data_IF_907471925745
#
_entry.id   IF_907471925745
#
_cell.length_a   1.000
_cell.length_b   1.000
_cell.length_c   1.000
_cell.angle_alpha   90.00
_cell.angle_beta   90.00
_cell.angle_gamma   90.00
#
_symmetry.space_group_name_H-M   'P 1'
#
loop_
_entity.id
_entity.type
_entity.pdbx_description
1 polymer ?
#
# COMPACT_ATOMS: atom_id res chain seq x y z
N UNK A 1 8.81 -10.49 0.70
CA UNK A 1 7.86 -9.55 1.50
C UNK A 1 6.39 -10.19 1.71
N UNK A 2 6.42 -9.43 3.30
CA UNK A 2 4.88 -9.63 3.98
C UNK A 2 4.82 -8.75 4.57
N UNK A 3 3.09 -8.14 4.65
CA UNK A 3 2.95 -7.33 5.37
C UNK A 3 2.13 -7.82 6.22
N UNK A 4 2.93 -6.89 7.40
CA UNK A 4 2.26 -7.12 9.14
C UNK A 4 1.05 -6.12 9.69
N UNK A 5 1.44 -4.90 8.73
CA UNK A 5 0.31 -4.06 9.25
C UNK A 5 0.07 -3.15 8.87
N UNK A 6 -1.40 -2.34 8.23
CA UNK A 6 -1.52 -1.48 7.42
C UNK A 6 -2.16 0.07 8.51
N UNK A 7 -1.43 0.83 8.78
CA UNK A 7 -2.62 2.11 9.78
C UNK A 7 -2.54 3.09 8.62
N UNK A 8 -3.24 3.65 8.83
CA UNK A 8 -4.81 3.86 9.95
C UNK A 8 -5.42 2.41 8.45
N UNK A 9 -6.26 1.91 9.25
CA UNK A 9 -6.93 0.86 8.77
C UNK A 9 -8.33 1.74 7.98
N UNK A 10 -8.93 3.03 8.53
CA UNK A 10 -9.57 3.48 7.47
C UNK A 10 -8.99 5.17 7.01
N UNK A 11 -9.15 5.23 5.99
CA UNK A 11 -8.23 6.81 5.75
C UNK A 11 -9.09 7.25 4.58
N UNK A 12 -8.63 8.80 4.58
CA UNK A 12 -9.51 9.69 4.03
C UNK A 12 -8.61 9.91 2.48
N UNK A 13 -9.55 10.27 1.35
CA UNK A 13 -9.10 10.74 0.20
C UNK A 13 -8.10 11.61 -0.07
N UNK A 14 -6.32 11.39 -0.59
CA UNK A 14 -5.34 12.32 -0.38
C UNK A 14 -4.47 12.34 0.94
N UNK A 15 -4.61 11.50 1.91
CA UNK A 15 -3.92 10.84 2.56
C UNK A 15 -3.12 9.58 2.16
N UNK A 16 -2.47 9.19 3.48
CA UNK A 16 -1.60 8.59 3.36
C UNK A 16 -1.28 7.28 4.26
N UNK A 17 -1.24 5.90 3.46
CA UNK A 17 -1.41 4.86 4.45
C UNK A 17 0.09 4.80 5.00
N UNK A 18 0.34 3.96 6.01
CA UNK A 18 1.48 3.50 6.38
C UNK A 18 1.40 1.72 6.41
N UNK A 19 2.45 0.92 5.99
CA UNK A 19 2.31 -0.40 5.75
C UNK A 19 3.70 -0.86 6.39
N UNK A 20 3.78 -1.91 7.11
CA UNK A 20 5.01 -2.12 8.11
C UNK A 20 5.05 -3.92 7.48
N UNK A 21 6.09 -3.93 7.10
CA UNK A 21 6.28 -5.73 6.77
C UNK A 21 7.85 -6.12 6.60
N UNK A 22 8.12 -7.24 6.34
CA UNK A 22 9.49 -7.46 5.73
C UNK A 22 9.67 -7.52 4.22
N UNK A 23 10.59 -7.54 3.96
CA UNK A 23 10.79 -7.21 2.48
C UNK A 23 10.67 -6.01 1.52
N UNK A 24 9.86 -4.87 2.58
CA UNK A 24 9.29 -3.91 1.47
C UNK A 24 10.30 -2.85 0.75
N UNK A 25 11.67 -2.85 1.07
CA UNK A 25 12.37 -2.42 0.49
C UNK A 25 12.43 -2.78 -1.15
N UNK A 26 11.75 -3.93 -1.29
CA UNK A 26 12.11 -4.61 -2.63
C UNK A 26 11.23 -4.11 -3.83
N UNK A 27 9.82 -3.33 -2.80
CA UNK A 27 8.70 -3.13 -3.54
C UNK A 27 8.92 -2.57 -4.87
N UNK A 28 8.29 -2.56 -5.99
CA UNK A 28 8.27 -1.39 -7.27
C UNK A 28 7.16 -0.98 -7.76
N UNK A 29 6.25 -1.30 -7.46
CA UNK A 29 4.56 -0.84 -7.65
C UNK A 29 3.59 -0.94 -6.24
N UNK A 30 2.88 -0.03 -6.44
CA UNK A 30 1.87 -0.47 -5.24
C UNK A 30 0.62 -0.10 -6.36
N UNK A 31 -0.67 -0.79 -5.84
CA UNK A 31 -1.83 -0.11 -7.01
C UNK A 31 -3.01 -0.66 -6.14
N UNK A 32 -3.65 0.68 -5.86
CA UNK A 32 -5.17 0.78 -5.47
C UNK A 32 -6.75 0.35 -6.15
N UNK A 33 -6.80 -0.78 -5.81
CA UNK A 33 -7.90 -1.05 -7.51
C UNK A 33 -6.76 -1.45 -8.64
N UNK A 34 -7.83 -0.85 -9.50
CA UNK A 34 -6.88 -0.70 -10.71
C UNK A 34 -5.90 0.54 -10.88
N UNK A 35 -5.55 1.17 -9.87
CA UNK A 35 -4.75 2.51 -10.11
C UNK A 35 -3.23 2.45 -9.19
N UNK A 36 -2.11 2.60 -10.19
CA UNK A 36 -0.98 2.86 -9.67
C UNK A 36 -1.44 3.83 -8.97
N UNK A 37 -0.28 3.92 -8.03
CA UNK A 37 -0.06 4.84 -6.91
C UNK A 37 1.47 5.05 -6.68
N UNK A 38 1.48 6.42 -5.95
CA UNK A 38 3.06 6.82 -5.65
C UNK A 38 3.54 5.94 -4.49
N UNK A 39 4.32 5.79 -3.55
CA UNK A 39 4.62 5.55 -2.47
C UNK A 39 6.17 5.64 -2.30
N UNK A 40 6.62 5.76 -1.11
CA UNK A 40 7.50 5.90 -0.64
C UNK A 40 8.62 4.65 0.35
N UNK A 41 9.49 4.09 0.74
CA UNK A 41 9.88 3.51 1.08
C UNK A 41 11.00 4.00 2.31
N UNK A 42 11.02 3.64 3.29
CA UNK A 42 11.65 4.00 4.18
C UNK A 42 12.20 2.87 5.42
N UNK A 43 13.01 1.94 4.87
CA UNK A 43 13.54 0.66 5.90
C UNK A 43 11.96 -0.35 5.58
N UNK A 44 12.14 -0.84 6.75
CA UNK A 44 10.70 -1.90 6.65
C UNK A 44 9.14 -0.86 6.43
N UNK A 45 9.18 0.33 6.10
CA UNK A 45 7.72 0.79 6.25
C UNK A 45 8.19 1.56 5.31
N UNK A 46 6.61 1.09 4.47
CA UNK A 46 6.02 1.72 2.97
C UNK A 46 4.88 2.45 3.51
N UNK A 47 5.09 3.69 3.02
CA UNK A 47 3.91 4.71 2.58
C UNK A 47 3.78 5.10 1.68
N UNK A 48 2.09 4.99 1.40
CA UNK A 48 1.09 5.12 -0.06
C UNK A 48 0.51 6.33 -0.12
N UNK A 49 0.86 6.78 -1.08
CA UNK A 49 -0.61 7.83 -1.20
C UNK A 49 -1.69 7.67 -1.56
N UNK A 50 -3.10 7.94 -1.07
CA UNK A 50 -4.73 7.31 -1.57
C UNK A 50 -4.52 8.40 -2.58
N UNK A 51 -5.35 8.03 -3.22
CA UNK A 51 -5.84 8.49 -4.75
C UNK A 51 -7.25 8.99 -3.99
N UNK A 52 -7.76 9.72 -5.09
CA UNK A 52 -9.48 9.89 -4.68
C UNK A 52 -10.20 8.87 -5.41
N UNK A 53 -10.24 8.13 -4.73
CA UNK A 53 -11.32 7.02 -4.39
C UNK A 53 -11.73 6.87 -2.69
N UNK A 54 -12.78 5.79 -3.25
CA UNK A 54 -13.73 5.44 -1.87
C UNK A 54 -14.46 4.48 -1.94
N UNK A 55 -14.23 3.92 -0.48
CA UNK A 55 -14.95 3.02 -0.44
C UNK A 55 -13.89 1.73 0.14
N UNK A 56 -13.89 0.46 0.20
CA UNK A 56 -13.35 -0.67 0.17
C UNK A 56 -12.19 -0.91 -1.30
N UNK A 57 -11.26 -0.69 -0.85
CA UNK A 57 -10.24 -1.61 -2.10
C UNK A 57 -9.09 -2.12 -1.45
N UNK A 58 -8.58 -2.28 -2.55
CA UNK A 58 -7.69 -3.62 -2.67
C UNK A 58 -6.63 -3.04 -2.91
N UNK A 59 -5.42 -3.13 -1.71
CA UNK A 59 -4.30 -2.78 -1.84
C UNK A 59 -3.49 -3.67 -2.51
N UNK A 60 -2.69 -3.71 -3.76
CA UNK A 60 -1.55 -4.48 -4.20
C UNK A 60 -0.26 -4.03 -4.50
N UNK A 61 0.68 -4.60 -3.57
CA UNK A 61 2.03 -4.60 -3.61
C UNK A 61 2.98 -5.35 -4.61
N UNK A 62 3.21 -5.00 -5.17
CA UNK A 62 4.58 -5.54 -6.46
C UNK A 62 5.62 -5.51 -6.25
N UNK A 63 6.62 -6.53 -5.85
CA UNK A 63 8.22 -6.40 -5.25
C UNK A 63 8.88 -6.74 -6.64
N UNK A 64 9.90 -6.61 -6.95
CA UNK A 64 10.99 -6.56 -7.98
C UNK A 64 11.45 -7.85 -8.15
N UNK A 65 11.02 -8.66 -6.97
CA UNK A 65 11.57 -10.12 -7.34
C UNK A 65 10.21 -10.87 -7.92
N UNK A 66 9.39 -10.77 -8.32
CA UNK A 66 7.88 -11.06 -8.60
C UNK A 66 6.93 -11.77 -7.41
N UNK A 67 7.53 -11.17 -6.89
CA UNK A 67 6.26 -11.33 -5.06
C UNK A 67 5.22 -10.45 -5.33
N UNK A 68 4.03 -10.95 -4.96
CA UNK A 68 3.22 -10.18 -4.81
C UNK A 68 2.20 -9.87 -3.77
N UNK A 69 1.75 -9.19 -2.87
CA UNK A 69 1.05 -9.01 -1.69
C UNK A 69 -0.30 -8.28 -1.61
N UNK A 70 -1.33 -8.75 -1.44
CA UNK A 70 -2.60 -7.84 -1.18
C UNK A 70 -3.37 -8.06 0.19
N UNK A 71 -3.95 -6.68 0.17
CA UNK A 71 -4.49 -6.31 1.40
C UNK A 71 -5.46 -5.28 0.85
N UNK A 72 -6.84 -5.40 1.92
CA UNK A 72 -7.90 -4.41 1.72
C UNK A 72 -7.87 -2.98 2.33
N UNK A 73 -8.25 -2.08 2.46
CA UNK A 73 -8.37 -1.02 3.08
C UNK A 73 -9.72 -0.16 2.96
N UNK A 74 -9.99 0.58 4.03
CA UNK A 74 -11.41 1.32 3.61
C UNK A 74 -11.17 2.56 3.36
N UNK A 75 -11.32 3.63 2.29
CA UNK A 75 -11.06 4.77 1.79
C UNK A 75 -12.50 5.61 2.14
N UNK A 76 -12.58 6.44 3.02
CA UNK A 76 -14.03 7.47 3.53
C UNK A 76 -14.13 8.09 2.16
#
# INVERSE_FOLDING_TARGET
MQIDSILPERVSPGQSVVIQGDGLETVEKVFLGDEEVPFDVDGETLVVQVPDVSGEVELTIQGGDGENDTSSITVE
#
